data_IF_026811512121
#
_entry.id   IF_026811512121
#
_cell.length_a   1.000
_cell.length_b   1.000
_cell.length_c   1.000
_cell.angle_alpha   90.00
_cell.angle_beta   90.00
_cell.angle_gamma   90.00
#
_symmetry.space_group_name_H-M   'P 1'
#
loop_
_entity.id
_entity.type
_entity.pdbx_description
1 polymer ?
#
# COMPACT_ATOMS: atom_id res chain seq x y z
N UNK A 1 12.19 -10.47 3.25
CA UNK A 1 11.08 -9.55 3.28
C UNK A 1 10.09 -9.80 4.98
N UNK A 2 9.65 -8.72 5.47
CA UNK A 2 8.59 -8.66 6.13
C UNK A 2 7.43 -8.12 6.24
N UNK A 3 6.51 -9.27 6.78
CA UNK A 3 5.17 -8.77 6.82
C UNK A 3 4.46 -8.69 8.15
N UNK A 4 4.22 -7.26 8.76
CA UNK A 4 3.55 -6.99 9.84
C UNK A 4 2.17 -7.65 10.01
N UNK A 5 1.21 -8.38 11.03
CA UNK A 5 0.59 -8.54 11.86
C UNK A 5 -0.22 -7.43 11.93
N UNK A 6 -0.80 -6.47 11.07
CA UNK A 6 -1.47 -5.77 11.41
C UNK A 6 -2.34 -5.26 13.00
N UNK A 7 -3.52 -6.01 13.08
CA UNK A 7 -3.97 -6.97 13.33
C UNK A 7 -4.17 -7.04 14.80
N UNK A 8 -2.80 -7.43 15.13
CA UNK A 8 -2.05 -8.09 16.39
C UNK A 8 -2.30 -7.39 17.65
N UNK A 9 -2.57 -6.18 17.94
CA UNK A 9 -3.15 -5.47 19.12
C UNK A 9 -4.45 -5.96 19.35
N UNK A 10 -5.22 -6.24 18.88
CA UNK A 10 -7.08 -6.61 18.47
C UNK A 10 -7.48 -8.13 18.54
N UNK A 11 -6.44 -8.57 17.61
CA UNK A 11 -6.14 -10.32 17.48
C UNK A 11 -5.05 -10.63 16.79
N UNK A 12 -4.28 -11.53 16.77
CA UNK A 12 -3.39 -12.11 16.60
C UNK A 12 -3.35 -13.21 15.68
N UNK A 13 -2.47 -13.06 14.38
CA UNK A 13 -2.54 -14.36 13.47
C UNK A 13 -4.47 -14.17 12.85
N UNK A 14 -4.86 -13.04 12.29
CA UNK A 14 -6.20 -13.09 11.71
C UNK A 14 -5.78 -13.71 10.70
N UNK A 15 -6.79 -14.25 9.81
CA UNK A 15 -6.61 -15.44 8.65
C UNK A 15 -8.16 -15.07 8.28
N UNK A 16 -8.56 -14.47 7.08
CA UNK A 16 -9.52 -14.37 6.56
C UNK A 16 -9.94 -14.30 5.13
N UNK A 17 -11.16 -15.31 5.01
CA UNK A 17 -11.15 -14.94 3.10
C UNK A 17 -12.06 -13.82 2.92
N UNK A 18 -13.17 -14.23 2.07
CA UNK A 18 -13.33 -13.18 1.60
C UNK A 18 -15.21 -13.65 1.31
N UNK A 19 -15.62 -14.36 2.12
CA UNK A 19 -17.00 -14.42 2.18
C UNK A 19 -17.85 -13.15 3.21
N UNK A 20 -19.03 -13.20 3.13
CA UNK A 20 -19.68 -11.84 3.72
C UNK A 20 -18.99 -11.72 5.14
N UNK A 21 -19.44 -12.77 6.17
CA UNK A 21 -19.04 -12.74 7.19
C UNK A 21 -17.38 -12.34 7.61
N UNK A 22 -16.74 -12.75 6.83
CA UNK A 22 -15.26 -12.95 6.72
C UNK A 22 -14.80 -11.42 6.84
N UNK A 23 -15.31 -10.81 5.79
CA UNK A 23 -15.71 -9.69 5.19
C UNK A 23 -15.94 -8.45 6.04
N UNK A 24 -17.15 -8.71 6.85
CA UNK A 24 -17.32 -7.92 7.90
C UNK A 24 -16.39 -7.93 8.99
N UNK A 25 -16.26 -9.16 9.55
CA UNK A 25 -14.80 -9.29 10.45
C UNK A 25 -13.75 -8.51 10.23
N UNK A 26 -13.12 -8.36 9.07
CA UNK A 26 -11.74 -7.90 8.70
C UNK A 26 -12.88 -6.00 8.24
N UNK A 27 -13.85 -5.79 8.24
CA UNK A 27 -13.82 -4.20 8.52
C UNK A 27 -13.91 -3.43 9.71
N UNK A 28 -14.49 -4.46 10.74
CA UNK A 28 -14.60 -4.56 12.00
C UNK A 28 -12.62 -4.58 12.56
N UNK A 29 -12.44 -5.33 12.26
CA UNK A 29 -10.99 -4.87 12.66
C UNK A 29 -9.83 -3.74 12.06
N UNK A 30 -10.50 -3.17 10.86
CA UNK A 30 -9.64 -2.02 10.41
C UNK A 30 -10.32 -1.15 10.78
N UNK A 31 -11.30 -0.82 11.53
CA UNK A 31 -11.98 0.31 12.12
C UNK A 31 -11.45 0.28 13.69
N UNK A 32 -11.33 -0.84 13.88
CA UNK A 32 -10.40 -0.50 15.20
C UNK A 32 -9.36 -0.06 15.14
N UNK A 33 -8.03 0.35 13.88
CA UNK A 33 -6.97 0.40 13.65
C UNK A 33 -6.54 2.09 13.96
N UNK A 34 -5.83 2.57 15.08
CA UNK A 34 -5.37 3.86 15.27
C UNK A 34 -4.34 4.31 14.43
N UNK A 35 -4.20 5.40 13.76
CA UNK A 35 -3.63 5.97 12.81
C UNK A 35 -1.99 5.52 13.72
N UNK A 36 -1.85 7.12 14.98
CA UNK A 36 -0.73 6.46 15.57
C UNK A 36 -0.15 5.26 16.06
N UNK A 37 -0.57 4.51 16.04
CA UNK A 37 0.05 3.03 16.21
C UNK A 37 0.02 2.52 15.09
N UNK A 38 -0.38 3.25 13.93
CA UNK A 38 -0.16 2.49 12.81
C UNK A 38 1.15 3.41 12.70
N UNK A 39 1.25 3.73 12.85
CA UNK A 39 2.67 4.96 12.16
C UNK A 39 4.02 4.35 12.73
N UNK A 40 3.56 3.92 14.04
CA UNK A 40 4.88 3.46 15.16
C UNK A 40 4.72 2.23 15.06
N UNK A 41 4.03 1.00 14.17
CA UNK A 41 4.37 -0.33 13.76
C UNK A 41 5.28 -0.01 12.59
N UNK A 42 5.08 0.92 11.42
CA UNK A 42 5.26 0.71 10.40
C UNK A 42 7.38 1.37 10.44
N UNK A 43 7.26 2.09 11.83
CA UNK A 43 8.80 2.85 12.03
C UNK A 43 9.41 1.11 12.89
N UNK A 44 9.00 0.85 13.46
CA UNK A 44 9.04 -0.31 14.33
C UNK A 44 9.37 -1.36 13.18
N UNK A 45 8.59 -1.74 11.92
CA UNK A 45 8.61 -2.91 10.75
C UNK A 45 9.82 -2.24 10.21
N UNK A 46 10.38 -1.30 9.79
CA UNK A 46 11.54 -0.56 9.30
C UNK A 46 12.78 -0.58 9.82
N UNK A 47 12.75 -0.12 11.37
CA UNK A 47 13.82 -0.44 11.95
C UNK A 47 14.65 -2.02 12.21
N UNK A 48 13.08 -2.80 12.47
CA UNK A 48 13.63 -4.17 13.08
C UNK A 48 14.35 -4.80 11.91
N UNK A 49 13.84 -4.39 10.27
CA UNK A 49 14.70 -5.24 9.14
C UNK A 49 15.66 -3.86 8.59
N UNK A 50 16.14 -2.91 9.67
CA UNK A 50 17.51 -2.67 9.33
C UNK A 50 18.08 -3.26 10.24
N UNK A 51 17.64 -3.61 11.27
CA UNK A 51 18.42 -4.31 12.43
C UNK A 51 19.30 -5.30 11.89
N UNK A 52 18.97 -6.47 11.17
CA UNK A 52 19.14 -7.61 10.81
C UNK A 52 20.38 -7.91 9.74
N UNK A 53 21.33 -8.28 10.46
CA UNK A 53 22.62 -8.39 9.64
C UNK A 53 22.64 -9.27 8.15
N UNK A 54 21.40 -9.53 7.48
CA UNK A 54 21.25 -9.82 6.47
C UNK A 54 20.61 -8.64 5.86
N UNK A 55 20.13 -7.58 5.90
CA UNK A 55 19.42 -6.82 5.44
C UNK A 55 19.74 -5.22 5.78
N UNK A 56 20.84 -4.99 6.54
CA UNK A 56 21.63 -3.82 7.05
C UNK A 56 21.79 -3.06 6.50
N UNK A 57 22.43 -3.21 5.36
CA UNK A 57 22.85 -2.98 4.37
C UNK A 57 22.46 -2.48 3.34
N UNK A 58 21.52 -3.19 3.04
CA UNK A 58 20.61 -2.82 1.42
C UNK A 58 19.05 -1.95 1.91
N UNK A 59 19.36 -0.97 0.63
CA UNK A 59 17.99 0.25 0.69
C UNK A 59 16.53 -1.03 1.02
N UNK A 60 15.87 -0.21 1.66
CA UNK A 60 14.37 -0.74 1.86
C UNK A 60 12.89 -0.46 1.10
N UNK A 61 12.40 -1.26 1.07
CA UNK A 61 11.34 -0.22 0.23
C UNK A 61 10.12 -0.91 1.17
N UNK A 62 8.76 -0.38 0.63
CA UNK A 62 7.37 -0.85 1.26
C UNK A 62 6.54 -0.70 0.06
N UNK A 63 5.99 -2.49 -0.05
CA UNK A 63 4.73 -2.84 -0.94
C UNK A 63 3.35 -3.49 -0.28
N UNK A 64 2.54 -2.70 -0.80
CA UNK A 64 1.08 -2.75 -0.21
C UNK A 64 -0.24 -2.86 -0.94
N UNK A 65 -1.28 -3.91 -0.48
CA UNK A 65 -2.70 -3.87 -1.10
C UNK A 65 -3.47 -3.35 0.10
N UNK A 66 -4.51 -2.34 -0.69
CA UNK A 66 -5.73 -2.16 -0.17
C UNK A 66 -5.52 -1.38 0.93
N UNK A 67 -5.54 -1.73 2.22
CA UNK A 67 -5.21 -0.99 3.59
C UNK A 67 -3.40 -0.74 3.33
N UNK A 68 -2.78 -1.61 3.22
CA UNK A 68 -1.59 -1.99 3.08
C UNK A 68 -0.71 -0.90 1.88
N UNK A 69 -1.72 -0.82 0.45
CA UNK A 69 -1.44 0.48 -0.23
C UNK A 69 -1.29 1.44 0.53
N UNK A 70 -2.01 2.04 1.35
CA UNK A 70 -2.22 3.15 2.22
C UNK A 70 -1.24 3.29 2.75
N UNK A 71 -0.58 2.00 3.57
CA UNK A 71 0.50 1.84 4.58
C UNK A 71 1.74 2.05 3.96
N UNK A 72 2.22 1.91 2.45
CA UNK A 72 3.07 1.48 2.09
C UNK A 72 3.24 3.36 1.79
N UNK A 73 2.30 4.24 1.28
CA UNK A 73 2.01 6.01 1.18
C UNK A 73 2.58 6.56 2.36
N UNK A 74 2.15 5.90 3.22
CA UNK A 74 2.43 6.30 4.81
C UNK A 74 3.76 6.12 5.15
N UNK A 75 4.32 4.88 5.04
CA UNK A 75 5.56 4.52 4.96
C UNK A 75 6.82 5.54 4.21
N UNK A 76 5.91 5.55 2.99
CA UNK A 76 7.14 6.79 2.28
C UNK A 76 7.01 8.23 2.48
N UNK A 77 6.47 8.62 3.17
CA UNK A 77 6.30 9.89 4.38
C UNK A 77 7.38 9.96 5.69
N UNK A 78 7.40 8.97 6.33
CA UNK A 78 6.95 9.07 7.53
C UNK A 78 8.60 7.79 8.30
N UNK A 79 9.11 6.56 7.04
CA UNK A 79 9.92 5.87 7.34
C UNK A 79 11.39 6.05 7.17
N UNK A 80 11.13 6.57 6.39
CA UNK A 80 13.06 6.85 5.39
C UNK A 80 13.36 5.83 4.81
N UNK A 81 12.43 4.73 3.98
CA UNK A 81 12.64 4.19 2.89
C UNK A 81 13.11 4.66 1.54
N UNK A 82 13.39 3.35 0.98
CA UNK A 82 13.95 4.14 -0.53
C UNK A 82 13.20 4.13 -1.55
N UNK A 83 11.92 3.27 -1.08
CA UNK A 83 11.29 2.56 -2.29
C UNK A 83 9.55 3.08 -1.69
N UNK A 84 8.45 2.89 -2.43
CA UNK A 84 7.34 2.74 -2.02
C UNK A 84 6.15 1.81 -3.58
N UNK A 85 5.59 1.46 -3.12
CA UNK A 85 4.06 0.80 -4.28
C UNK A 85 3.17 0.95 -3.44
N UNK A 86 2.22 1.23 -3.80
CA UNK A 86 0.65 1.15 -3.38
C UNK A 86 -0.43 0.75 -4.79
N UNK A 87 -0.81 -0.63 -3.95
CA UNK A 87 -1.71 -0.97 -4.81
C UNK A 87 -3.35 -0.52 -4.04
N UNK A 88 -4.59 -0.12 -5.06
CA UNK A 88 -5.39 0.33 -4.69
C UNK A 88 -5.71 1.04 -3.28
N UNK A 89 -4.44 1.91 -2.58
CA UNK A 89 -4.81 2.17 -1.70
C UNK A 89 -5.65 3.39 -0.97
N UNK A 90 -6.67 2.73 -0.51
CA UNK A 90 -8.10 3.55 0.29
C UNK A 90 -7.89 4.08 1.27
N UNK A 91 -8.30 5.40 0.70
CA UNK A 91 -8.33 6.41 1.98
C UNK A 91 -6.59 7.21 1.99
N UNK A 92 -6.12 7.19 0.99
CA UNK A 92 -4.46 7.57 0.64
C UNK A 92 -5.17 9.33 0.29
N UNK A 93 -6.46 9.39 -0.30
CA UNK A 93 -7.04 10.94 -0.43
C UNK A 93 -7.54 11.80 0.82
N UNK A 94 -7.62 11.10 2.00
CA UNK A 94 -7.79 12.05 3.45
C UNK A 94 -6.84 11.67 3.81
N UNK A 95 -5.58 11.54 3.42
CA UNK A 95 -3.89 11.90 4.06
C UNK A 95 -3.21 12.25 2.85
N UNK A 96 -4.01 13.32 2.51
CA UNK A 96 -2.88 14.26 1.35
C UNK A 96 -1.82 14.74 2.33
N UNK A 97 -1.71 15.33 3.63
CA UNK A 97 -0.74 16.50 4.18
C UNK A 97 0.32 15.66 4.46
N UNK A 98 0.56 14.51 3.81
CA UNK A 98 1.65 13.53 4.02
C UNK A 98 2.11 13.59 2.75
N UNK A 99 1.83 14.25 1.82
CA UNK A 99 2.05 14.43 0.17
C UNK A 99 3.56 15.25 0.10
N UNK A 100 3.58 16.30 0.49
CA UNK A 100 5.00 17.24 1.19
C UNK A 100 5.74 16.33 1.43
N UNK A 101 5.53 15.50 2.58
CA UNK A 101 6.62 14.64 3.72
C UNK A 101 7.31 13.56 2.62
N UNK A 102 6.75 13.15 1.69
CA UNK A 102 6.97 11.90 0.84
C UNK A 102 8.46 12.09 0.80
N UNK A 103 9.72 11.14 0.87
CA UNK A 103 10.96 11.08 0.86
C UNK A 103 11.50 10.14 -0.15
N UNK A 104 11.19 9.21 -1.05
CA UNK A 104 11.20 8.56 -1.92
C UNK A 104 10.39 8.19 -3.13
N UNK A 105 10.84 7.52 -4.32
CA UNK A 105 9.84 7.26 -5.45
C UNK A 105 8.73 6.76 -4.60
N UNK A 106 7.54 6.86 -5.53
CA UNK A 106 6.49 6.19 -5.17
C UNK A 106 5.69 5.75 -6.24
N UNK A 107 5.31 4.56 -6.40
CA UNK A 107 4.40 4.24 -7.44
C UNK A 107 2.74 3.52 -7.08
N UNK A 108 1.90 4.11 -7.66
CA UNK A 108 0.58 4.09 -7.48
C UNK A 108 0.10 3.30 -8.37
N UNK A 109 -1.17 1.95 -8.01
CA UNK A 109 -1.66 1.78 -9.12
C UNK A 109 -3.42 1.92 -8.51
N UNK A 110 -4.48 2.24 -9.55
CA UNK A 110 -5.44 2.25 -9.16
C UNK A 110 -6.43 1.67 -10.24
N UNK A 111 -7.40 1.12 -9.83
CA UNK A 111 -8.90 0.59 -10.88
C UNK A 111 -9.86 1.39 -11.07
N UNK A 112 -10.10 1.86 -12.64
CA UNK A 112 -10.93 3.08 -13.23
C UNK A 112 -12.55 2.44 -12.88
N UNK A 113 -12.70 1.54 -12.25
CA UNK A 113 -14.13 1.09 -11.49
C UNK A 113 -13.72 0.81 -10.07
N UNK A 114 -12.86 1.30 -9.42
CA UNK A 114 -12.74 1.20 -8.11
C UNK A 114 -14.23 2.29 -7.44
N UNK A 115 -15.08 1.33 -6.62
CA UNK A 115 -16.15 2.12 -6.09
C UNK A 115 -15.85 2.61 -4.75
N UNK A 116 -14.57 2.81 -4.17
CA UNK A 116 -14.24 3.08 -3.08
C UNK A 116 -12.80 3.90 -3.08
N UNK A 117 -12.49 3.87 -4.64
CA UNK A 117 -11.84 5.29 -4.75
C UNK A 117 -12.04 5.99 -6.39
N UNK A 118 -13.14 6.35 -5.98
CA UNK A 118 -13.66 7.02 -7.36
C UNK A 118 -12.47 7.99 -7.91
N UNK A 119 -12.54 8.23 -9.37
CA UNK A 119 -11.85 8.97 -9.94
C UNK A 119 -10.81 9.99 -10.12
N UNK A 120 -12.14 10.96 -9.12
CA UNK A 120 -11.87 12.29 -8.06
C UNK A 120 -10.86 12.04 -7.50
N UNK A 121 -11.06 10.61 -6.62
CA UNK A 121 -9.86 10.74 -5.73
C UNK A 121 -8.72 10.27 -5.67
N UNK A 122 -8.37 9.70 -7.41
CA UNK A 122 -7.22 9.75 -7.84
C UNK A 122 -6.54 10.89 -8.35
N UNK A 123 -7.29 11.71 -8.88
CA UNK A 123 -7.18 13.00 -9.65
C UNK A 123 -6.75 13.91 -7.98
N UNK A 124 -7.03 14.04 -6.76
CA UNK A 124 -6.34 14.52 -5.77
C UNK A 124 -4.96 13.85 -5.27
N UNK A 125 -5.07 13.16 -5.67
CA UNK A 125 -3.47 12.42 -5.29
C UNK A 125 -2.78 12.73 -6.12
N UNK A 126 -3.27 12.90 -7.66
CA UNK A 126 -2.41 13.11 -8.44
C UNK A 126 -1.69 14.48 -7.94
N UNK A 127 -2.66 15.34 -7.90
CA UNK A 127 -2.39 17.00 -7.47
C UNK A 127 -1.44 16.66 -6.12
N UNK A 128 -1.66 16.26 -5.34
CA UNK A 128 -1.39 16.12 -4.06
C UNK A 128 0.61 15.94 -4.37
N UNK A 129 0.71 14.92 -4.80
CA UNK A 129 1.70 14.36 -5.27
C UNK A 129 2.75 15.25 -6.66
N UNK A 130 1.74 16.48 -7.19
CA UNK A 130 2.47 16.93 -8.08
C UNK A 130 4.08 17.48 -7.79
N UNK A 131 4.90 16.72 -8.83
CA UNK A 131 6.07 17.61 -8.74
C UNK A 131 7.07 16.52 -7.85
N UNK A 132 6.72 15.52 -6.84
CA UNK A 132 7.33 14.28 -6.48
C UNK A 132 7.76 13.29 -7.12
N UNK A 133 8.54 12.21 -7.07
CA UNK A 133 8.65 11.32 -7.95
C UNK A 133 8.05 10.35 -7.89
N UNK A 134 6.76 10.10 -8.21
CA UNK A 134 5.38 9.71 -8.34
C UNK A 134 4.88 9.16 -9.56
N UNK A 135 4.84 7.79 -9.68
CA UNK A 135 4.18 7.09 -10.66
C UNK A 135 2.35 6.62 -10.32
N UNK A 136 1.91 7.33 -11.54
CA UNK A 136 0.30 6.66 -10.79
C UNK A 136 -0.18 6.08 -12.37
N UNK A 137 -0.62 4.51 -11.64
CA UNK A 137 -1.22 3.94 -13.06
C UNK A 137 -2.91 3.83 -12.84
N UNK A 138 -3.38 4.15 -13.91
CA UNK A 138 -5.02 3.84 -13.71
C UNK A 138 -5.16 2.16 -14.57
N UNK A 139 -5.79 1.25 -14.02
CA UNK A 139 -6.43 -0.10 -15.02
C UNK A 139 -7.56 0.39 -15.17
N UNK A 140 -7.62 0.00 -16.81
CA UNK A 140 -8.92 0.32 -17.28
C UNK A 140 -10.33 -0.95 -16.98
N UNK A 141 -11.26 -0.95 -16.54
CA UNK A 141 -12.57 -1.87 -16.73
C UNK A 141 -11.93 -2.32 -15.02
N UNK A 142 -11.00 -2.56 -14.17
CA UNK A 142 -10.78 -2.96 -12.86
C UNK A 142 -11.62 -2.37 -12.26
N UNK A 143 -11.67 -2.92 -10.64
CA UNK A 143 -12.28 -2.79 -9.98
C UNK A 143 -11.08 -3.00 -8.59
N UNK A 144 -12.12 -2.04 -7.40
CA UNK A 144 -10.61 -2.75 -5.90
C UNK A 144 -10.03 -4.37 -5.80
N UNK A 145 -8.54 -4.07 -5.64
CA UNK A 145 -8.66 -5.40 -5.59
C UNK A 145 -8.25 -6.32 -6.62
N UNK A 146 -7.78 -5.78 -7.57
CA UNK A 146 -8.05 -6.91 -9.25
C UNK A 146 -6.57 -7.42 -9.23
N UNK A 147 -5.64 -7.78 -7.90
CA UNK A 147 -4.45 -8.35 -8.54
C UNK A 147 -4.43 -9.44 -7.10
N UNK A 148 -5.25 -9.52 -6.21
CA UNK A 148 -5.86 -10.42 -5.48
C UNK A 148 -6.44 -11.71 -6.59
N UNK A 149 -6.01 -12.85 -6.28
CA UNK A 149 -6.56 -14.42 -7.25
C UNK A 149 -7.69 -14.83 -6.74
N UNK A 150 -7.77 -14.88 -5.20
CA UNK A 150 -8.83 -15.32 -4.56
C UNK A 150 -10.22 -14.40 -4.77
N UNK A 151 -10.26 -13.55 -5.41
CA UNK A 151 -11.09 -12.30 -5.09
C UNK A 151 -11.91 -12.20 -6.54
N UNK A 152 -13.12 -12.49 -6.69
CA UNK A 152 -13.95 -12.16 -7.84
C UNK A 152 -13.68 -10.70 -9.01
N UNK A 153 -13.01 -9.82 -8.14
CA UNK A 153 -12.43 -8.79 -9.02
C UNK A 153 -10.97 -9.19 -9.39
N UNK A 154 -10.39 -10.09 -9.52
CA UNK A 154 -9.26 -10.38 -10.01
C UNK A 154 -9.23 -9.99 -11.53
N UNK A 155 -8.37 -9.18 -11.88
CA UNK A 155 -8.31 -9.13 -13.75
C UNK A 155 -6.67 -9.76 -14.14
N UNK A 156 -6.65 -10.57 -14.61
CA UNK A 156 -5.23 -11.13 -14.89
C UNK A 156 -4.03 -9.80 -15.60
N UNK A 157 -5.02 -9.52 -16.62
CA UNK A 157 -4.07 -8.73 -17.26
C UNK A 157 -3.67 -7.72 -16.86
N UNK A 158 -4.32 -6.63 -15.94
CA UNK A 158 -4.48 -5.69 -15.10
C UNK A 158 -2.94 -6.26 -13.90
N UNK A 159 -3.59 -7.13 -13.21
CA UNK A 159 -2.38 -7.63 -12.68
C UNK A 159 -1.25 -7.95 -12.87
N UNK A 160 -0.85 -8.80 -14.19
CA UNK A 160 0.22 -9.09 -14.48
C UNK A 160 1.23 -7.75 -15.08
N UNK A 161 0.24 -6.41 -15.39
CA UNK A 161 0.57 -5.34 -15.93
C UNK A 161 1.24 -4.43 -14.52
N UNK A 162 0.63 -4.43 -13.82
CA UNK A 162 1.02 -3.76 -12.30
C UNK A 162 2.15 -4.38 -11.61
N UNK A 163 2.17 -6.16 -11.81
CA UNK A 163 3.17 -6.48 -10.78
C UNK A 163 4.65 -6.33 -11.68
N UNK A 164 4.74 -6.26 -13.17
CA UNK A 164 5.67 -5.86 -13.98
C UNK A 164 6.43 -4.28 -14.06
N UNK A 165 5.29 -3.65 -13.59
CA UNK A 165 5.87 -2.32 -13.66
C UNK A 165 6.35 -2.49 -11.92
N UNK A 166 5.68 -2.51 -10.81
CA UNK A 166 6.09 -2.27 -9.85
C UNK A 166 7.80 -3.70 -9.31
N UNK A 167 7.76 -4.18 -10.37
CA UNK A 167 9.06 -5.39 -9.85
C UNK A 167 10.04 -4.09 -10.87
N UNK A 168 10.03 -3.71 -12.11
CA UNK A 168 10.58 -2.76 -12.44
C UNK A 168 10.76 -1.90 -11.62
N UNK A 169 10.06 -1.13 -11.01
CA UNK A 169 10.48 0.21 -10.08
C UNK A 169 11.04 -0.08 -9.04
N UNK A 170 10.88 -1.32 -8.40
CA UNK A 170 11.85 -1.98 -7.35
C UNK A 170 12.98 -1.97 -7.40
N UNK A 171 12.99 -2.54 -8.39
CA UNK A 171 14.51 -2.93 -9.08
C UNK A 171 15.13 -1.28 -8.77
N UNK A 172 14.98 -0.82 -10.02
CA UNK A 172 15.29 0.50 -10.21
C UNK A 172 15.92 1.26 -8.97
N UNK A 173 15.12 1.16 -8.06
CA UNK A 173 15.38 1.91 -6.83
C UNK A 173 15.90 1.10 -5.54
N UNK A 174 15.67 -0.06 -5.67
CA UNK A 174 16.24 -1.00 -4.14
C UNK A 174 17.76 -1.35 -4.74
N UNK A 175 17.84 -1.76 -5.67
CA UNK A 175 19.77 -1.98 -6.26
C UNK A 175 20.15 -0.99 -6.81
#
# INVERSE_FOLDING_TARGET
MLAPDLFWRQQRRVELGYDDAERQRAITLMKGLKPEELQSDIRTCVAALRARPETASFKSGALGFCLGGRLAYTAAAIAGIHAAVAYYGGGIQDQLALAPKLQCPIQFHYASRDESIPAAAVEKVREAVAGKDAEIFVYEGSTHGFNCWDRGSYNPASAALAHGRSTAFLAQHLF
#
